data_IF_472530448192
#
_entry.id   IF_472530448192
#
_cell.length_a   1.000
_cell.length_b   1.000
_cell.length_c   1.000
_cell.angle_alpha   90.00
_cell.angle_beta   90.00
_cell.angle_gamma   90.00
#
_symmetry.space_group_name_H-M   'P 1'
#
loop_
_entity.id
_entity.type
_entity.pdbx_description
1 polymer ?
#
# COMPACT_ATOMS: atom_id res chain seq x y z
N UNK A 1 9.20 -23.80 -1.71
CA UNK A 1 8.75 -21.58 -1.34
C UNK A 1 8.08 -20.76 -2.14
N UNK A 2 7.14 -20.69 -2.83
CA UNK A 2 6.80 -19.35 -3.94
C UNK A 2 7.43 -18.46 -3.67
N UNK A 3 7.64 -17.88 -4.66
CA UNK A 3 8.75 -16.55 -5.15
C UNK A 3 7.30 -15.64 -4.81
N UNK A 4 7.70 -14.31 -4.06
CA UNK A 4 6.73 -13.27 -3.28
C UNK A 4 7.40 -11.96 -4.32
N UNK A 5 5.72 -11.53 -4.11
CA UNK A 5 6.37 -9.85 -4.67
C UNK A 5 5.19 -9.10 -4.17
N UNK A 6 5.62 -7.93 -3.50
CA UNK A 6 4.29 -7.00 -2.76
C UNK A 6 3.96 -6.02 -3.70
N UNK A 7 3.06 -6.13 -4.10
CA UNK A 7 2.52 -4.58 -4.85
C UNK A 7 1.69 -3.47 -3.99
N UNK A 8 1.39 -3.79 -3.10
CA UNK A 8 0.70 -3.42 -2.17
C UNK A 8 1.03 -2.84 -0.45
N UNK A 9 1.58 -1.93 -0.54
CA UNK A 9 2.23 -1.47 1.15
C UNK A 9 2.19 -0.22 1.10
N UNK A 10 1.53 0.68 2.31
CA UNK A 10 1.95 2.06 2.32
C UNK A 10 3.83 1.54 3.44
N UNK A 11 4.34 2.76 2.82
CA UNK A 11 5.70 2.62 3.06
C UNK A 11 6.17 2.76 4.70
N UNK A 12 5.15 4.04 5.53
CA UNK A 12 5.04 4.68 6.78
C UNK A 12 4.00 3.59 6.97
N UNK A 13 3.18 3.02 7.07
CA UNK A 13 2.07 1.62 7.26
C UNK A 13 3.32 0.47 7.50
N UNK A 14 4.04 0.13 7.26
CA UNK A 14 5.20 -0.60 7.09
C UNK A 14 6.26 -0.80 8.36
N UNK A 15 5.85 0.56 8.72
CA UNK A 15 7.13 0.66 10.53
C UNK A 15 7.01 -1.08 11.39
N UNK A 16 7.88 -0.97 11.18
CA UNK A 16 7.53 -2.30 12.63
C UNK A 16 7.48 -2.09 14.10
N UNK A 17 6.93 -2.11 14.78
CA UNK A 17 6.66 -1.80 16.40
C UNK A 17 8.45 -1.44 17.01
N UNK A 18 9.33 -2.26 16.95
CA UNK A 18 10.36 -2.30 17.44
C UNK A 18 11.24 -0.83 16.63
N UNK A 19 11.03 -0.88 15.32
CA UNK A 19 11.62 0.25 14.60
C UNK A 19 11.20 1.70 15.67
N UNK A 20 9.66 1.95 15.57
CA UNK A 20 8.82 2.59 15.86
C UNK A 20 9.40 2.60 17.28
N UNK A 21 9.39 2.26 17.91
CA UNK A 21 10.45 2.20 19.90
C UNK A 21 11.39 2.77 19.49
N UNK A 22 12.26 2.73 18.89
CA UNK A 22 13.73 3.17 18.37
C UNK A 22 13.67 4.67 18.00
N UNK A 23 12.97 4.80 17.19
CA UNK A 23 12.35 6.22 16.51
C UNK A 23 12.08 7.21 18.10
N UNK A 24 11.28 6.10 18.61
CA UNK A 24 10.57 7.02 19.58
C UNK A 24 11.39 7.66 20.78
N UNK A 25 12.53 6.29 20.73
CA UNK A 25 13.15 7.29 22.36
C UNK A 25 14.44 7.96 21.61
N UNK A 26 14.76 8.22 20.40
CA UNK A 26 15.76 9.20 19.70
C UNK A 26 14.87 10.14 20.04
N UNK A 27 13.79 10.45 19.77
CA UNK A 27 13.12 11.82 19.51
C UNK A 27 11.87 11.94 21.16
N UNK A 28 12.46 11.58 22.21
CA UNK A 28 12.10 11.61 23.24
C UNK A 28 10.58 11.64 23.19
N UNK A 29 10.08 10.66 22.62
CA UNK A 29 8.34 10.70 22.50
C UNK A 29 8.06 9.12 23.14
N UNK A 30 6.84 9.19 23.74
CA UNK A 30 5.70 8.08 24.55
C UNK A 30 5.16 7.13 23.45
N UNK A 31 5.71 5.61 23.21
CA UNK A 31 5.19 4.78 22.59
C UNK A 31 3.41 4.37 23.60
N UNK A 32 3.31 4.42 24.93
CA UNK A 32 2.93 3.27 25.54
C UNK A 32 1.33 3.54 25.29
N UNK A 33 0.61 4.31 24.87
CA UNK A 33 -0.91 4.29 23.90
C UNK A 33 -0.98 3.62 23.09
N UNK A 34 0.01 3.78 21.99
CA UNK A 34 0.03 3.26 20.63
C UNK A 34 0.57 1.74 20.34
N UNK A 35 1.81 1.31 21.23
CA UNK A 35 2.24 0.27 21.39
C UNK A 35 2.21 -0.74 22.98
N UNK A 36 1.86 -1.85 22.64
CA UNK A 36 1.91 -2.64 24.20
C UNK A 36 2.54 -3.99 23.70
N UNK A 37 3.61 -4.62 24.32
CA UNK A 37 4.10 -5.88 24.19
C UNK A 37 4.54 -5.91 22.62
N UNK A 38 5.24 -4.87 21.98
CA UNK A 38 5.62 -4.87 20.66
C UNK A 38 4.67 -5.39 19.76
N UNK A 39 3.47 -4.71 20.04
CA UNK A 39 2.14 -4.88 19.11
C UNK A 39 1.68 -3.62 18.67
N UNK A 40 1.30 -3.02 18.25
CA UNK A 40 0.10 -1.90 17.89
C UNK A 40 -0.91 -2.14 18.40
N UNK A 41 -1.58 -1.08 19.17
CA UNK A 41 -3.27 -1.28 19.72
C UNK A 41 -3.93 -0.35 18.86
N UNK A 42 -4.85 -0.75 18.54
CA UNK A 42 -6.49 0.10 18.12
C UNK A 42 -7.35 -0.90 18.18
N UNK A 43 -8.74 0.09 17.94
CA UNK A 43 -10.38 -0.52 17.87
C UNK A 43 -11.33 -0.37 17.09
N UNK A 44 -11.05 0.90 16.46
CA UNK A 44 -12.03 1.41 14.91
C UNK A 44 -10.58 1.93 14.54
N UNK A 45 -11.37 2.66 12.92
CA UNK A 45 -10.28 2.88 12.06
C UNK A 45 -9.78 4.88 12.58
N UNK A 46 -10.65 4.76 13.38
CA UNK A 46 -10.49 6.82 14.00
C UNK A 46 -9.10 6.30 14.84
N UNK A 47 -8.89 5.40 15.77
CA UNK A 47 -7.78 4.91 16.64
C UNK A 47 -6.83 4.14 16.01
N UNK A 48 -6.62 3.94 15.00
CA UNK A 48 -5.71 3.35 13.82
C UNK A 48 -5.12 4.30 13.10
N UNK A 49 -5.76 5.43 12.60
CA UNK A 49 -5.16 6.59 11.94
C UNK A 49 -4.31 7.74 12.99
N UNK A 50 -5.01 7.43 13.79
CA UNK A 50 -4.48 8.33 15.45
C UNK A 50 -2.67 7.34 15.92
N UNK A 51 -2.99 6.06 15.68
CA UNK A 51 -1.87 4.86 16.23
C UNK A 51 -0.56 5.10 14.58
N UNK A 52 -1.06 5.67 13.36
CA UNK A 52 -0.14 5.41 12.66
C UNK A 52 0.31 7.06 12.23
N UNK A 53 -0.86 7.82 12.42
CA UNK A 53 0.34 9.26 12.59
C UNK A 53 1.28 9.58 13.20
N UNK A 54 0.99 8.87 14.72
CA UNK A 54 2.02 8.82 16.18
C UNK A 54 3.24 8.29 15.40
N UNK A 55 3.24 6.93 14.45
CA UNK A 55 4.24 6.08 13.95
C UNK A 55 4.85 7.57 13.08
N UNK A 56 4.25 7.72 11.89
CA UNK A 56 4.59 8.26 10.57
C UNK A 56 5.23 9.77 11.39
N UNK A 57 4.81 10.44 12.36
CA UNK A 57 5.71 11.81 12.66
C UNK A 57 7.02 11.37 13.36
N UNK A 58 7.55 10.26 13.83
CA UNK A 58 9.13 9.68 13.96
C UNK A 58 9.98 9.61 12.87
N UNK A 59 9.47 9.66 11.90
CA UNK A 59 10.46 9.68 10.47
C UNK A 59 10.61 11.51 9.89
N UNK A 60 11.62 11.94 10.42
CA UNK A 60 12.14 13.37 10.61
C UNK A 60 13.13 13.60 9.35
N UNK A 61 14.06 12.84 9.13
CA UNK A 61 15.35 12.49 8.03
C UNK A 61 15.60 12.22 7.46
N UNK A 62 16.22 12.37 5.83
CA UNK A 62 16.40 11.32 5.29
C UNK A 62 17.22 9.88 5.70
N UNK A 63 17.61 10.15 6.65
CA UNK A 63 18.63 8.97 7.33
C UNK A 63 17.18 7.76 8.07
N UNK A 64 15.98 8.50 8.64
CA UNK A 64 14.87 7.78 9.06
C UNK A 64 13.88 7.00 8.42
N UNK A 65 14.01 7.43 6.58
CA UNK A 65 13.30 6.96 5.43
C UNK A 65 14.13 5.86 4.89
N UNK A 66 15.04 6.17 5.04
CA UNK A 66 16.60 5.18 4.38
C UNK A 66 16.44 4.46 4.87
N UNK A 67 16.62 3.88 6.82
CA UNK A 67 16.27 3.23 7.75
C UNK A 67 14.91 2.59 7.81
N UNK A 68 13.70 3.06 7.13
CA UNK A 68 12.75 2.73 7.17
C UNK A 68 12.17 1.67 5.67
N UNK A 69 12.66 1.69 4.76
CA UNK A 69 12.53 1.63 3.69
C UNK A 69 13.59 -0.01 3.65
N UNK A 70 14.60 0.60 4.62
CA UNK A 70 15.88 -0.78 4.58
C UNK A 70 15.29 -1.92 5.46
N UNK A 71 14.50 -1.64 6.13
CA UNK A 71 14.32 -2.21 7.44
C UNK A 71 13.08 -3.30 6.74
N UNK A 72 12.30 -2.35 6.08
CA UNK A 72 11.35 -3.37 5.71
C UNK A 72 11.27 -4.47 4.28
N UNK A 73 12.20 -3.77 3.42
CA UNK A 73 12.60 -4.57 2.09
C UNK A 73 13.18 -6.01 2.93
N UNK A 74 14.02 -5.58 3.44
CA UNK A 74 14.83 -6.62 4.24
C UNK A 74 13.80 -7.88 5.06
N UNK A 75 12.95 -7.51 6.18
CA UNK A 75 12.58 -7.91 6.71
C UNK A 75 11.43 -9.05 5.20
N UNK A 76 10.72 -8.25 3.90
CA UNK A 76 10.49 -8.84 3.19
C UNK A 76 11.17 -10.34 2.41
N UNK A 77 11.99 -9.68 2.64
CA UNK A 77 13.15 -10.95 1.87
C UNK A 77 13.05 -12.11 2.72
N UNK A 78 13.14 -11.82 3.97
CA UNK A 78 13.19 -12.99 4.77
C UNK A 78 11.90 -13.61 4.69
N UNK A 79 10.68 -13.27 4.45
CA UNK A 79 9.66 -13.77 3.97
C UNK A 79 9.76 -14.43 2.68
N UNK A 80 10.47 -14.24 2.07
CA UNK A 80 10.89 -15.12 0.87
C UNK A 80 10.47 -14.19 -0.34
N UNK A 81 10.28 -12.86 -0.42
CA UNK A 81 9.95 -11.92 -1.34
C UNK A 81 10.98 -11.42 -2.18
N UNK A 82 11.03 -11.42 -3.37
CA UNK A 82 11.96 -11.10 -4.81
C UNK A 82 11.49 -9.55 -4.86
N UNK A 83 10.44 -9.33 -4.74
CA UNK A 83 9.85 -7.77 -5.50
C UNK A 83 8.76 -6.97 -4.37
N UNK A 84 9.21 -5.75 -4.51
CA UNK A 84 8.52 -5.06 -3.96
C UNK A 84 7.97 -3.61 -4.39
N UNK A 85 6.78 -3.28 -4.50
CA UNK A 85 6.68 -1.90 -5.03
C UNK A 85 5.81 -0.94 -3.56
N UNK A 86 6.60 -0.08 -3.18
CA UNK A 86 5.91 0.50 -2.13
C UNK A 86 5.11 1.98 -2.18
N UNK A 87 4.31 2.25 -1.65
CA UNK A 87 3.18 3.13 -2.24
C UNK A 87 4.69 4.32 -0.62
N UNK A 88 4.99 5.78 -1.83
CA UNK A 88 5.19 6.69 -1.04
C UNK A 88 4.37 7.55 -0.99
N UNK A 89 4.53 9.15 -0.20
CA UNK A 89 3.24 10.01 0.15
C UNK A 89 4.28 11.48 0.38
N UNK A 90 4.37 12.00 -0.77
CA UNK A 90 5.05 13.40 -0.81
C UNK A 90 4.34 13.95 0.88
N UNK A 91 3.25 13.71 0.94
CA UNK A 91 2.94 15.05 1.73
C UNK A 91 3.38 14.92 3.31
N UNK A 92 3.62 13.13 3.41
CA UNK A 92 4.48 12.98 4.80
C UNK A 92 5.94 13.60 4.66
N UNK A 93 6.62 14.35 3.56
CA UNK A 93 7.80 14.69 3.59
C UNK A 93 7.51 15.77 3.89
N UNK A 94 6.37 16.29 3.65
CA UNK A 94 6.12 18.34 3.85
C UNK A 94 5.76 18.64 5.59
N UNK A 95 5.16 17.41 5.77
CA UNK A 95 5.04 17.42 7.47
C UNK A 95 6.63 16.90 8.39
N UNK A 96 7.41 16.56 7.77
CA UNK A 96 8.30 16.29 8.18
C UNK A 96 9.78 17.62 8.32
N UNK A 97 9.07 18.29 7.46
CA UNK A 97 10.15 19.33 6.87
C UNK A 97 10.98 19.13 5.84
N UNK A 98 10.97 17.90 4.50
CA UNK A 98 11.64 17.42 4.42
C UNK A 98 10.96 18.01 2.52
N UNK A 99 11.75 18.11 1.12
CA UNK A 99 10.94 18.76 0.49
C UNK A 99 10.77 16.73 -0.17
N UNK A 100 10.17 16.93 -1.22
CA UNK A 100 9.48 15.88 -1.64
C UNK A 100 10.59 14.62 -2.63
N UNK A 101 11.47 15.22 -2.84
CA UNK A 101 12.65 15.01 -3.56
C UNK A 101 13.56 14.32 -2.46
N UNK A 102 14.37 14.76 -1.32
CA UNK A 102 15.31 14.18 -0.27
C UNK A 102 14.42 12.86 0.01
N UNK A 103 12.91 13.20 0.54
CA UNK A 103 12.28 11.72 0.84
C UNK A 103 12.30 10.90 0.15
N UNK A 104 12.28 11.18 -1.20
CA UNK A 104 12.14 10.12 -1.90
C UNK A 104 13.76 9.26 -2.35
N UNK A 105 14.90 10.42 -2.35
CA UNK A 105 16.29 9.61 -2.63
C UNK A 105 16.18 9.20 -1.31
N UNK A 106 16.14 9.45 -0.30
CA UNK A 106 16.16 8.63 1.00
C UNK A 106 16.11 7.13 1.39
N UNK A 107 14.43 7.17 0.40
CA UNK A 107 13.95 5.98 0.70
C UNK A 107 14.06 4.64 -0.95
N UNK A 108 14.63 5.54 -1.73
CA UNK A 108 15.66 4.94 -2.37
C UNK A 108 16.60 4.51 -2.00
N UNK A 109 17.51 5.30 -1.06
CA UNK A 109 18.69 4.37 -0.80
C UNK A 109 18.71 3.49 0.18
N UNK A 110 17.20 3.54 0.84
CA UNK A 110 17.25 2.64 1.42
C UNK A 110 16.60 1.08 1.02
N UNK A 111 16.30 1.25 -0.19
CA UNK A 111 16.01 0.09 -0.72
C UNK A 111 17.24 -0.26 -1.55
N UNK A 112 18.53 0.36 -1.82
CA UNK A 112 19.89 0.16 -2.39
C UNK A 112 20.55 -0.46 -1.30
N UNK A 113 20.29 -0.33 0.17
CA UNK A 113 20.66 -0.96 0.80
C UNK A 113 20.42 -1.95 1.24
N UNK A 114 19.06 -2.52 1.18
CA UNK A 114 17.92 -3.82 1.77
C UNK A 114 18.58 -4.82 0.06
N UNK A 115 18.46 -4.20 -0.96
CA UNK A 115 18.75 -4.61 -2.36
C UNK A 115 20.34 -5.42 -2.05
N UNK A 116 21.15 -4.37 -1.91
CA UNK A 116 23.19 -4.96 -1.55
C UNK A 116 23.20 -6.53 -1.00
N UNK A 117 22.04 -6.41 0.44
CA UNK A 117 22.05 -7.40 1.54
C UNK A 117 21.42 -8.46 0.92
N UNK A 118 20.13 -8.56 0.39
CA UNK A 118 19.45 -9.67 -0.07
C UNK A 118 18.96 -9.89 -1.22
N UNK A 119 19.13 -9.04 -1.91
CA UNK A 119 18.96 -8.93 -3.67
C UNK A 119 17.43 -9.21 -3.64
N UNK A 120 16.85 -7.95 -2.62
CA UNK A 120 15.50 -7.64 -2.92
C UNK A 120 14.96 -6.46 -4.20
N UNK A 121 14.11 -6.50 -4.86
CA UNK A 121 14.18 -5.60 -6.08
C UNK A 121 13.12 -4.53 -5.48
N UNK A 122 13.28 -3.35 -4.98
CA UNK A 122 12.23 -2.37 -4.92
C UNK A 122 12.14 -1.38 -5.76
N UNK A 123 11.00 -1.13 -5.94
CA UNK A 123 10.24 0.36 -6.62
C UNK A 123 9.39 1.00 -5.71
N UNK A 124 8.98 2.54 -6.29
CA UNK A 124 8.66 3.31 -5.37
C UNK A 124 7.00 3.68 -6.69
N UNK A 125 5.85 4.19 -5.92
CA UNK A 125 4.91 4.43 -6.67
C UNK A 125 4.39 5.81 -5.32
N UNK A 126 4.63 7.31 -6.62
CA UNK A 126 4.13 7.96 -6.24
C UNK A 126 2.31 8.36 -5.54
N UNK A 127 2.36 7.98 -4.13
CA UNK A 127 1.08 8.19 -3.85
C UNK A 127 0.17 9.71 -3.33
N UNK A 128 -0.78 10.16 -4.06
CA UNK A 128 -1.74 11.44 -3.69
C UNK A 128 -2.61 10.89 -2.04
N UNK A 129 -2.29 11.61 -1.15
CA UNK A 129 -3.49 11.11 -0.51
C UNK A 129 -4.76 12.34 -0.52
N UNK A 130 -5.49 11.09 -0.90
CA UNK A 130 -7.28 12.00 -1.02
C UNK A 130 -8.12 13.14 -0.17
N UNK A 131 -7.81 12.55 1.50
CA UNK A 131 -8.15 13.30 1.94
C UNK A 131 -7.28 14.71 2.21
N UNK A 132 -6.07 15.51 1.23
CA UNK A 132 -5.54 16.53 1.47
C UNK A 132 -6.20 17.07 0.70
N UNK A 133 -6.84 16.38 -0.27
CA UNK A 133 -7.87 17.58 -2.14
C UNK A 133 -6.76 17.34 -2.80
N UNK A 134 -7.64 17.53 -3.89
CA UNK A 134 -7.32 17.54 -5.44
C UNK A 134 -6.01 18.13 -6.09
N UNK A 135 -5.82 19.56 -5.20
CA UNK A 135 -4.58 19.99 -5.82
C UNK A 135 -4.08 19.34 -5.04
N UNK A 136 -3.16 19.02 -4.10
CA UNK A 136 -2.25 18.19 -3.59
C UNK A 136 -2.11 16.60 -4.40
N UNK A 137 -3.15 15.61 -4.74
CA UNK A 137 -3.03 14.79 -5.58
C UNK A 137 -2.97 15.43 -7.07
N UNK A 138 -2.69 16.29 -7.60
CA UNK A 138 -2.30 16.62 -8.63
C UNK A 138 -0.59 17.24 -8.60
N UNK A 139 -0.66 17.82 -7.45
CA UNK A 139 1.14 18.65 -6.98
C UNK A 139 1.66 16.90 -6.96
N UNK A 140 1.12 15.72 -6.38
CA UNK A 140 2.02 14.49 -5.99
C UNK A 140 2.10 13.85 -7.74
N UNK A 141 1.15 13.70 -8.63
CA UNK A 141 1.40 13.50 -9.91
C UNK A 141 2.37 14.44 -10.54
N UNK A 142 2.54 15.42 -10.61
CA UNK A 142 3.62 16.58 -11.00
C UNK A 142 4.72 16.28 -10.72
N UNK A 143 4.87 15.92 -9.29
CA UNK A 143 6.46 15.28 -8.72
C UNK A 143 6.67 14.39 -9.21
N UNK A 144 6.12 13.07 -9.41
CA UNK A 144 6.62 11.62 -9.76
C UNK A 144 7.00 11.86 -10.90
N UNK A 145 6.40 12.52 -11.83
CA UNK A 145 6.57 13.05 -13.18
C UNK A 145 7.87 13.55 -13.48
N UNK A 146 8.31 14.17 -12.52
CA UNK A 146 9.34 15.27 -12.46
C UNK A 146 10.53 14.86 -12.10
N UNK A 147 10.65 13.98 -11.12
CA UNK A 147 11.54 13.78 -9.64
C UNK A 147 12.82 12.63 -10.26
N UNK A 148 12.69 12.11 -11.70
CA UNK A 148 13.34 11.89 -12.45
C UNK A 148 14.08 10.45 -11.97
N UNK A 149 13.68 9.68 -10.45
CA UNK A 149 14.48 9.14 -9.54
C UNK A 149 14.38 7.73 -10.19
N UNK A 150 14.84 6.88 -10.29
CA UNK A 150 14.63 5.86 -11.57
C UNK A 150 14.13 4.85 -10.63
N UNK A 151 14.00 4.42 -9.73
CA UNK A 151 13.20 3.98 -8.98
C UNK A 151 11.63 3.93 -8.87
N UNK A 152 11.21 5.10 -9.00
CA UNK A 152 9.83 5.80 -9.32
C UNK A 152 9.25 5.39 -10.42
N UNK A 153 8.07 4.23 -10.23
CA UNK A 153 7.79 3.24 -11.72
C UNK A 153 6.29 3.82 -11.32
N UNK A 154 5.58 4.28 -10.87
CA UNK A 154 4.31 4.44 -11.08
C UNK A 154 3.03 5.40 -10.08
N UNK A 155 2.34 5.48 -10.03
CA UNK A 155 1.77 6.91 -9.21
C UNK A 155 0.26 6.44 -9.00
N UNK A 156 -0.25 6.45 -8.41
CA UNK A 156 -1.66 6.22 -7.43
C UNK A 156 -2.10 6.90 -6.47
N UNK A 157 -3.24 6.64 -5.84
CA UNK A 157 -4.10 7.61 -4.83
C UNK A 157 -4.66 6.55 -3.74
N UNK A 158 -4.42 7.25 -2.91
CA UNK A 158 -5.03 6.12 -1.31
C UNK A 158 -5.69 6.78 -0.66
N UNK A 159 -5.90 7.18 0.59
CA UNK A 159 -6.48 7.85 1.83
C UNK A 159 -7.33 6.83 2.20
N UNK A 160 -8.72 8.08 2.69
CA UNK A 160 -10.00 7.24 3.05
C UNK A 160 -11.05 7.94 1.09
N UNK A 161 -11.33 6.31 1.33
CA UNK A 161 -12.27 6.07 0.10
C UNK A 161 -13.06 7.11 0.11
N UNK A 162 -13.60 7.49 0.79
CA UNK A 162 -14.96 8.13 0.95
C UNK A 162 -14.85 9.81 0.62
N UNK A 163 -14.00 10.20 0.42
CA UNK A 163 -13.18 11.55 0.18
C UNK A 163 -12.74 11.81 -1.30
N UNK A 164 -13.63 13.03 -1.83
CA UNK A 164 -13.60 13.09 -3.01
C UNK A 164 -13.82 12.01 -4.27
N UNK A 165 -14.01 12.84 -5.71
CA UNK A 165 -14.75 11.61 -6.68
C UNK A 165 -13.39 11.59 -7.29
N UNK A 166 -13.47 10.18 -8.49
CA UNK A 166 -12.30 9.77 -9.06
C UNK A 166 -12.20 10.23 -10.49
N UNK A 167 -13.34 10.91 -10.82
CA UNK A 167 -13.44 12.00 -11.62
C UNK A 167 -12.76 13.32 -11.29
N UNK A 168 -12.51 14.01 -10.27
CA UNK A 168 -11.45 14.63 -10.00
C UNK A 168 -10.13 14.84 -10.01
N UNK A 169 -9.62 13.77 -10.35
CA UNK A 169 -8.29 12.93 -10.17
C UNK A 169 -7.66 12.44 -11.22
N UNK A 170 -8.63 12.80 -12.37
CA UNK A 170 -8.23 12.28 -14.26
C UNK A 170 -6.98 13.19 -14.63
N UNK A 171 -6.94 14.14 -14.11
CA UNK A 171 -6.10 15.30 -14.36
C UNK A 171 -4.66 14.59 -14.39
N UNK A 172 -4.53 14.07 -12.87
CA UNK A 172 -3.48 13.77 -12.08
C UNK A 172 -2.60 12.89 -13.05
N UNK A 173 -3.71 11.87 -12.94
CA UNK A 173 -3.67 10.31 -13.64
C UNK A 173 -2.96 10.63 -15.03
N UNK A 174 -3.46 11.46 -15.87
CA UNK A 174 -3.27 12.06 -17.21
C UNK A 174 -1.43 12.19 -17.46
N UNK A 175 -1.29 13.07 -16.64
CA UNK A 175 0.32 13.56 -16.37
C UNK A 175 1.22 12.37 -15.72
N UNK A 176 0.93 11.54 -14.92
CA UNK A 176 1.37 10.27 -15.14
C UNK A 176 1.77 9.32 -16.03
N UNK A 177 0.44 8.82 -16.58
CA UNK A 177 0.33 8.37 -17.96
C UNK A 177 1.18 9.26 -19.03
N UNK A 178 1.20 10.22 -19.24
CA UNK A 178 1.93 11.41 -20.36
C UNK A 178 3.39 11.04 -20.05
N UNK A 179 3.76 10.78 -18.54
CA UNK A 179 5.26 10.51 -18.17
C UNK A 179 5.71 8.78 -18.14
N UNK A 180 4.80 8.60 -18.58
CA UNK A 180 5.02 6.83 -19.01
C UNK A 180 4.73 5.96 -17.13
N UNK A 181 4.39 6.54 -16.35
CA UNK A 181 4.30 5.83 -15.16
C UNK A 181 3.25 4.68 -15.25
N UNK A 182 3.31 3.54 -14.46
CA UNK A 182 2.29 2.65 -14.13
C UNK A 182 1.02 3.14 -13.40
N UNK A 183 0.01 2.86 -13.52
CA UNK A 183 -1.10 3.58 -12.66
C UNK A 183 -2.31 2.52 -11.90
N UNK A 184 -1.74 3.15 -10.22
CA UNK A 184 -3.07 2.27 -9.76
C UNK A 184 -3.54 2.85 -8.47
N UNK A 185 -4.72 2.48 -8.31
CA UNK A 185 -5.63 3.25 -7.17
C UNK A 185 -6.51 2.59 -6.48
N UNK A 186 -6.54 2.81 -5.12
CA UNK A 186 -7.53 2.35 -4.34
C UNK A 186 -8.89 2.48 -4.61
N UNK A 187 -9.12 1.55 -4.15
CA UNK A 187 -10.65 1.59 -4.41
C UNK A 187 -11.75 0.74 -4.62
N UNK A 188 -13.01 0.33 -4.52
CA UNK A 188 -13.71 -0.83 -3.74
C UNK A 188 -12.77 -1.48 -2.28
N UNK A 189 -12.73 -0.76 -1.16
CA UNK A 189 -12.22 -1.83 -0.43
C UNK A 189 -13.56 -1.01 1.03
N UNK A 190 -13.35 0.16 1.19
CA UNK A 190 -14.70 0.94 2.30
C UNK A 190 -16.28 1.60 1.64
N UNK A 191 -15.48 1.47 -0.06
CA UNK A 191 -17.14 1.77 -0.93
C UNK A 191 -17.49 0.43 -1.96
N UNK A 192 -18.25 0.55 -2.10
CA UNK A 192 -18.63 -0.69 -2.86
C UNK A 192 -18.33 -0.44 -4.57
N UNK A 193 -18.67 -1.58 -5.36
CA UNK A 193 -18.70 -1.55 -6.80
C UNK A 193 -18.75 -0.77 -7.84
N UNK A 194 -19.09 0.46 -7.08
CA UNK A 194 -19.28 1.42 -7.74
C UNK A 194 -18.15 2.38 -7.84
N UNK A 195 -17.26 2.40 -6.78
CA UNK A 195 -16.21 2.95 -6.83
C UNK A 195 -14.97 2.16 -7.37
N UNK A 196 -15.28 1.22 -8.02
CA UNK A 196 -14.26 0.14 -8.76
C UNK A 196 -14.87 0.30 -10.54
N UNK A 197 -16.13 0.81 -10.59
CA UNK A 197 -16.50 0.89 -11.85
C UNK A 197 -15.75 2.42 -11.70
N UNK A 198 -16.17 3.43 -11.10
CA UNK A 198 -15.43 4.80 -11.51
C UNK A 198 -14.05 4.88 -11.74
N UNK A 199 -13.50 3.98 -11.32
CA UNK A 199 -11.69 3.58 -11.46
C UNK A 199 -11.62 3.01 -12.78
N UNK A 200 -12.34 1.95 -13.47
CA UNK A 200 -12.09 1.48 -14.19
C UNK A 200 -12.32 2.72 -16.07
N UNK A 201 -13.94 3.51 -15.46
CA UNK A 201 -14.23 4.63 -16.46
C UNK A 201 -13.36 5.64 -16.71
N UNK A 202 -12.84 5.96 -15.18
CA UNK A 202 -12.18 7.84 -15.23
C UNK A 202 -10.99 7.46 -15.16
N UNK A 203 -10.21 6.08 -14.32
CA UNK A 203 -9.01 5.96 -13.78
C UNK A 203 -8.19 5.43 -15.02
N UNK A 204 -8.52 4.23 -15.55
CA UNK A 204 -8.58 3.06 -16.64
C UNK A 204 -6.94 2.42 -15.93
N UNK A 205 -7.34 2.09 -14.71
CA UNK A 205 -5.92 1.30 -14.18
C UNK A 205 -5.24 0.33 -15.05
N UNK A 206 -3.90 0.09 -14.48
CA UNK A 206 -3.56 -1.45 -14.65
C UNK A 206 -3.63 -2.26 -13.61
N UNK A 207 -4.21 -1.54 -12.32
CA UNK A 207 -3.92 -2.33 -11.36
C UNK A 207 -5.37 -1.84 -9.83
N UNK A 208 -5.95 -2.13 -9.32
CA UNK A 208 -6.65 -1.52 -8.55
C UNK A 208 -6.04 -2.09 -6.83
N UNK A 209 -5.62 -1.03 -6.37
CA UNK A 209 -5.56 -1.31 -4.80
C UNK A 209 -6.97 -2.24 -3.89
N UNK A 210 -6.64 -3.07 -3.47
CA UNK A 210 -7.94 -4.07 -3.05
C UNK A 210 -8.70 -4.55 -4.15
N UNK A 211 -9.99 -3.73 -4.76
CA UNK A 211 -10.65 -4.24 -5.35
C UNK A 211 -11.57 -4.99 -4.75
N UNK A 212 -11.56 -5.34 -3.80
CA UNK A 212 -12.42 -6.77 -3.23
C UNK A 212 -14.09 -6.67 -2.96
N UNK A 213 -14.39 -5.10 -3.28
CA UNK A 213 -15.93 -4.95 -3.42
C UNK A 213 -16.43 -5.21 -4.61
N UNK A 214 -15.64 -5.47 -5.25
CA UNK A 214 -16.21 -5.87 -7.08
C UNK A 214 -16.96 -6.92 -6.91
N UNK A 215 -16.81 -7.91 -5.97
CA UNK A 215 -17.67 -8.99 -6.09
C UNK A 215 -18.97 -9.30 -5.93
N UNK A 216 -19.64 -7.58 -5.72
CA UNK A 216 -20.97 -7.29 -4.57
C UNK A 216 -21.79 -7.17 -6.49
N UNK A 217 -20.63 -7.00 -7.61
CA UNK A 217 -21.67 -6.78 -9.21
C UNK A 217 -20.79 -8.21 -10.05
N UNK A 218 -21.84 -8.67 -10.54
CA UNK A 218 -20.94 -9.41 -11.34
C UNK A 218 -20.72 -9.62 -12.71
N UNK A 219 -21.14 -8.07 -13.63
CA UNK A 219 -20.12 -7.13 -14.38
C UNK A 219 -19.76 -6.50 -14.55
N UNK A 220 -19.35 -6.02 -12.82
CA UNK A 220 -17.39 -5.47 -12.80
C UNK A 220 -16.40 -6.82 -12.92
N UNK A 221 -17.06 -7.22 -12.28
CA UNK A 221 -15.89 -8.68 -12.38
C UNK A 221 -15.92 -9.16 -13.06
N UNK A 222 -16.55 -9.65 -14.53
CA UNK A 222 -16.27 -9.71 -15.56
C UNK A 222 -15.42 -8.98 -16.56
N UNK A 223 -15.95 -7.63 -16.16
CA UNK A 223 -15.23 -6.53 -17.14
C UNK A 223 -13.68 -6.54 -16.27
N UNK A 224 -13.58 -6.90 -15.26
CA UNK A 224 -11.77 -6.84 -14.71
C UNK A 224 -10.96 -7.75 -15.34
N UNK A 225 -11.83 -9.38 -15.11
CA UNK A 225 -11.49 -10.54 -15.66
C UNK A 225 -11.04 -9.98 -17.34
N UNK A 226 -12.13 -9.44 -18.01
CA UNK A 226 -11.51 -9.26 -19.70
C UNK A 226 -10.72 -8.24 -20.05
N UNK A 227 -10.51 -7.06 -18.70
CA UNK A 227 -9.96 -6.38 -19.02
C UNK A 227 -8.63 -6.49 -18.58
N UNK A 228 -8.48 -7.48 -17.93
CA UNK A 228 -7.00 -8.04 -17.42
C UNK A 228 -6.80 -7.24 -16.34
N UNK A 229 -7.40 -6.27 -15.60
CA UNK A 229 -6.87 -5.32 -14.42
C UNK A 229 -6.57 -6.01 -12.88
N UNK A 230 -5.62 -6.35 -12.37
CA UNK A 230 -5.10 -6.85 -11.26
C UNK A 230 -5.34 -6.23 -10.05
N UNK A 231 -5.87 -7.05 -9.63
CA UNK A 231 -6.49 -6.62 -7.90
C UNK A 231 -5.26 -6.96 -6.74
N UNK A 232 -4.85 -6.02 -6.20
CA UNK A 232 -4.02 -6.14 -5.50
C UNK A 232 -4.62 -6.13 -3.76
N UNK A 233 -5.36 -7.44 -3.62
CA UNK A 233 -6.32 -7.77 -2.23
C UNK A 233 -4.99 -7.80 -1.27
N UNK A 234 -5.88 -7.21 0.20
CA UNK A 234 -5.26 -7.79 1.49
C UNK A 234 -6.06 -8.10 2.40
N UNK A 235 -6.07 -9.22 2.52
CA UNK A 235 -6.97 -10.22 3.10
C UNK A 235 -6.71 -9.89 5.04
N UNK A 236 -5.78 -9.71 5.15
CA UNK A 236 -6.05 -9.07 7.14
C UNK A 236 -6.08 -7.80 7.29
N UNK A 237 -5.78 -7.24 6.05
CA UNK A 237 -6.70 -5.29 6.23
C UNK A 237 -7.84 -5.59 6.01
N UNK A 238 -8.33 -6.46 5.08
CA UNK A 238 -9.92 -6.19 4.77
C UNK A 238 -10.57 -7.01 6.33
N UNK A 239 -10.44 -7.88 6.58
CA UNK A 239 -10.63 -8.30 7.89
C UNK A 239 -10.96 -7.56 9.22
N UNK A 240 -9.51 -6.55 9.39
CA UNK A 240 -8.49 -6.20 10.60
C UNK A 240 -9.81 -4.73 10.98
N UNK A 241 -10.24 -4.14 9.40
CA UNK A 241 -11.05 -3.15 8.81
C UNK A 241 -12.25 -3.19 8.66
N UNK A 242 -12.93 -4.61 8.70
CA UNK A 242 -14.41 -5.13 8.68
C UNK A 242 -14.84 -4.65 8.14
N UNK A 243 -14.17 -4.69 6.61
CA UNK A 243 -14.80 -5.18 5.35
C UNK A 243 -15.55 -5.97 4.98
N UNK A 244 -15.49 -7.17 5.54
CA UNK A 244 -15.48 -8.55 5.54
C UNK A 244 -15.49 -9.42 7.11
N UNK A 245 -16.34 -10.54 7.82
CA UNK A 245 -16.45 -10.31 9.11
C UNK A 245 -15.35 -11.35 9.34
N UNK A 246 -14.56 -12.45 8.16
CA UNK A 246 -14.10 -12.90 8.35
C UNK A 246 -13.59 -13.34 6.87
N UNK A 247 -12.00 -14.34 7.79
CA UNK A 247 -11.48 -14.82 6.19
C UNK A 247 -11.58 -15.40 5.36
N UNK A 248 -13.19 -16.43 5.84
CA UNK A 248 -14.30 -17.26 4.92
C UNK A 248 -15.12 -16.72 4.01
N UNK A 249 -15.06 -15.04 4.41
CA UNK A 249 -16.35 -13.87 3.83
C UNK A 249 -15.55 -13.54 2.53
N UNK A 250 -14.37 -13.49 2.56
CA UNK A 250 -13.19 -12.77 1.97
C UNK A 250 -13.18 -13.25 0.09
N UNK A 251 -13.57 -12.29 -0.95
CA UNK A 251 -13.90 -12.45 -1.82
C UNK A 251 -12.61 -13.29 -2.83
N UNK A 252 -11.40 -13.51 -2.07
CA UNK A 252 -9.93 -13.70 -2.91
C UNK A 252 -10.16 -14.67 -3.85
N UNK A 253 -11.08 -15.65 -3.22
CA UNK A 253 -11.07 -17.21 -4.00
C UNK A 253 -12.41 -17.01 -5.06
N UNK A 254 -13.40 -16.27 -4.74
CA UNK A 254 -14.50 -16.25 -5.96
C UNK A 254 -14.00 -14.90 -6.77
N UNK A 255 -13.42 -14.12 -6.85
CA UNK A 255 -12.43 -13.47 -7.55
C UNK A 255 -11.63 -13.95 -8.49
N UNK A 256 -10.96 -14.47 -7.87
CA UNK A 256 -9.38 -15.37 -8.77
C UNK A 256 -10.43 -16.72 -9.65
N UNK A 257 -11.23 -17.32 -9.22
CA UNK A 257 -11.91 -18.18 -9.55
C UNK A 257 -12.89 -17.48 -10.58
N UNK A 258 -13.61 -16.10 -11.01
CA UNK A 258 -13.93 -15.43 -11.92
C UNK A 258 -13.30 -15.11 -12.85
N UNK A 259 -12.36 -15.37 -13.08
CA UNK A 259 -10.81 -14.98 -13.91
C UNK A 259 -9.83 -13.85 -13.72
N UNK A 260 -10.22 -13.34 -12.71
CA UNK A 260 -9.67 -12.01 -12.08
C UNK A 260 -8.44 -12.25 -11.85
N UNK A 261 -6.97 -11.58 -12.26
CA UNK A 261 -5.61 -11.18 -11.85
C UNK A 261 -6.16 -11.45 -10.44
N UNK A 262 -5.51 -12.05 -9.09
CA UNK A 262 -5.47 -11.31 -8.14
C UNK A 262 -4.03 -11.54 -6.95
N UNK A 263 -3.04 -10.85 -6.31
CA UNK A 263 -2.26 -11.21 -5.62
C UNK A 263 -2.40 -10.97 -4.34
N UNK A 264 -1.30 -10.96 -3.32
CA UNK A 264 -1.63 -11.32 -1.75
C UNK A 264 -0.65 -10.03 -1.30
N UNK A 265 -1.64 -9.06 -0.31
CA UNK A 265 -0.45 -7.95 0.10
C UNK A 265 -0.82 -7.73 1.93
N UNK A 266 0.44 -7.05 2.40
CA UNK A 266 0.03 -6.45 3.78
C UNK A 266 -0.57 -5.50 3.94
N UNK A 267 -0.38 -4.85 2.87
CA UNK A 267 -0.82 -3.13 3.33
C UNK A 267 -0.14 -2.39 4.33
N UNK A 268 -0.72 -2.31 5.35
CA UNK A 268 -0.65 -1.90 6.97
C UNK A 268 0.25 -2.91 7.51
N UNK A 269 1.04 -3.99 7.34
CA UNK A 269 1.11 -5.12 7.99
C UNK A 269 1.31 -5.45 9.91
N UNK A 270 2.26 -4.01 10.30
CA UNK A 270 2.09 -4.20 12.01
C UNK A 270 0.98 -3.55 12.12
N UNK A 271 -0.03 -2.87 11.49
CA UNK A 271 -1.21 -2.63 12.24
C UNK A 271 -2.32 -3.50 11.93
N UNK A 272 -2.25 -4.35 10.96
CA UNK A 272 -3.13 -5.67 10.53
C UNK A 272 -2.50 -6.56 10.93
N UNK A 273 -1.66 -6.73 12.37
CA UNK A 273 -1.18 -8.08 12.82
C UNK A 273 -0.55 -9.34 11.67
N UNK A 274 0.08 -8.66 10.73
CA UNK A 274 0.31 -9.28 9.39
C UNK A 274 1.60 -9.38 8.77
N UNK A 275 2.13 -9.85 8.19
CA UNK A 275 3.17 -9.82 7.32
C UNK A 275 2.67 -10.44 5.71
N UNK A 276 3.48 -10.14 4.78
CA UNK A 276 3.45 -10.91 3.79
C UNK A 276 3.50 -12.23 3.62
N UNK A 277 4.43 -12.85 4.79
CA UNK A 277 4.54 -14.31 4.77
C UNK A 277 2.77 -14.51 5.42
N UNK A 278 2.37 -14.18 6.29
CA UNK A 278 1.05 -14.60 6.96
C UNK A 278 -0.01 -14.24 6.02
N UNK A 279 -0.37 -13.76 5.09
CA UNK A 279 -1.18 -13.23 4.26
C UNK A 279 -1.13 -14.46 3.33
N UNK A 280 0.17 -14.90 2.89
CA UNK A 280 0.04 -16.32 2.39
C UNK A 280 -0.24 -17.55 3.26
N UNK A 281 -0.19 -17.61 4.44
CA UNK A 281 -0.11 -18.41 5.21
C UNK A 281 -2.26 -18.34 5.61
N UNK A 282 -2.20 -17.50 5.50
CA UNK A 282 -4.04 -17.18 5.29
C UNK A 282 -4.39 -17.69 3.98
N UNK A 283 -4.07 -17.22 3.27
CA UNK A 283 -4.60 -18.03 1.41
C UNK A 283 -4.50 -19.46 1.92
N UNK A 284 -4.10 -20.55 2.07
CA UNK A 284 -3.31 -21.73 2.59
C UNK A 284 -4.45 -22.24 3.64
N UNK A 285 -4.35 -21.49 4.52
CA UNK A 285 -5.17 -21.45 5.83
C UNK A 285 -6.98 -22.08 5.49
N UNK A 286 -7.11 -20.68 5.00
CA UNK A 286 -8.76 -20.42 4.57
C UNK A 286 -8.91 -19.77 3.46
N UNK A 287 -8.27 -20.26 2.12
CA UNK A 287 -8.48 -19.66 0.60
C UNK A 287 -8.39 -21.58 -0.08
N UNK A 288 -8.28 -22.50 0.99
CA UNK A 288 -7.72 -23.55 -0.22
C UNK A 288 -6.80 -23.15 -1.33
N UNK A 289 -6.06 -22.36 -0.63
CA UNK A 289 -4.55 -22.26 -2.02
C UNK A 289 -3.37 -23.34 -1.23
N UNK A 290 -3.09 -24.14 -2.75
CA UNK A 290 -1.90 -25.04 -1.97
C UNK A 290 -0.88 -24.56 -2.51
N UNK A 291 0.58 -24.79 -2.66
CA UNK A 291 2.13 -24.55 -3.25
C UNK A 291 1.81 -24.24 -4.85
N UNK A 292 1.45 -24.48 -5.47
CA UNK A 292 0.53 -24.35 -6.87
C UNK A 292 0.14 -23.30 -7.06
N UNK A 293 -1.06 -22.99 -6.37
CA UNK A 293 -2.03 -22.12 -6.40
C UNK A 293 -1.20 -20.98 -6.31
N UNK A 294 -0.51 -21.22 -5.07
CA UNK A 294 0.43 -19.48 -5.05
C UNK A 294 1.83 -19.93 -5.61
#
# INVERSE_FOLDING_TARGET
MPLKAELHCHIEGAAAPELVIRQAQKYGKDTSRYIRNGSFVWHDFTSFLAAYDFSSDLFRTEEDYARLADHYLTSLARDGAIYSEIFTSPDHAGKAGLSPKAYTDALGEGIARAKARTGIEGRMIVTGVRNTGVESIEQAARFAARCGHPLVTGFGVAGDERMGDLEDYVRAFEIAREAGLGITVHAGELMGWESVEAALDHIRPARIGHGVRAVENPDIVRRIADEGVVLECCPSSNVALKVFDSFADHPFPALQAAGCKVTLNSDDPPYFWTSLKREYDIAAEHFSMNDKAL
#
